data_IF_555413122600
#
_entry.id   IF_555413122600
#
_cell.length_a   1.000
_cell.length_b   1.000
_cell.length_c   1.000
_cell.angle_alpha   90.00
_cell.angle_beta   90.00
_cell.angle_gamma   90.00
#
_symmetry.space_group_name_H-M   'P 1'
#
loop_
_entity.id
_entity.type
_entity.pdbx_description
1 polymer ?
#
# COMPACT_ATOMS: atom_id res chain seq x y z
N UNK A 1 -7.59 4.37 -20.04
CA UNK A 1 -7.42 5.15 -19.22
C UNK A 1 -5.38 5.54 -19.17
N UNK A 2 -5.32 6.65 -19.46
CA UNK A 2 -4.08 7.56 -19.79
C UNK A 2 -3.26 7.39 -18.22
N UNK A 3 -2.04 6.96 -17.78
CA UNK A 3 -1.28 7.06 -16.53
C UNK A 3 -1.68 8.48 -15.98
N UNK A 4 -1.81 9.58 -16.75
CA UNK A 4 -1.60 11.06 -15.80
C UNK A 4 -3.26 10.88 -15.08
N UNK A 5 -4.15 10.76 -16.02
CA UNK A 5 -5.89 10.68 -15.32
C UNK A 5 -5.79 9.51 -14.20
N UNK A 6 -5.42 8.89 -14.09
CA UNK A 6 -4.92 7.74 -13.05
C UNK A 6 -4.54 8.35 -11.77
N UNK A 7 -3.24 9.19 -12.11
CA UNK A 7 -2.69 9.93 -11.19
C UNK A 7 -3.74 10.96 -10.45
N UNK A 8 -4.12 12.04 -11.53
CA UNK A 8 -4.96 13.05 -11.04
C UNK A 8 -6.43 12.04 -9.95
N UNK A 9 -7.17 11.25 -10.38
CA UNK A 9 -7.69 10.50 -9.65
C UNK A 9 -7.52 10.11 -8.39
N UNK A 10 -6.13 9.59 -8.20
CA UNK A 10 -5.77 9.37 -7.39
C UNK A 10 -5.36 10.22 -6.09
N UNK A 11 -4.60 11.29 -6.46
CA UNK A 11 -4.88 12.63 -5.50
C UNK A 11 -5.89 13.28 -4.99
N UNK A 12 -7.32 12.93 -5.47
CA UNK A 12 -8.34 12.85 -4.92
C UNK A 12 -8.35 12.54 -3.73
N UNK A 13 -7.62 11.44 -3.37
CA UNK A 13 -7.86 10.93 -1.94
C UNK A 13 -9.28 9.75 -1.89
N UNK A 14 -10.12 9.50 -3.07
CA UNK A 14 -10.67 8.31 -3.19
C UNK A 14 -10.29 6.93 -3.35
N UNK A 15 -10.65 6.14 -2.71
CA UNK A 15 -10.39 4.66 -3.30
C UNK A 15 -10.24 4.76 -4.48
N UNK A 16 -9.13 3.93 -5.17
CA UNK A 16 -9.14 3.76 -6.57
C UNK A 16 -8.59 2.18 -6.46
N UNK A 17 -8.87 1.24 -7.50
CA UNK A 17 -8.39 0.40 -7.84
C UNK A 17 -7.75 0.04 -9.45
N UNK A 18 -6.52 0.54 -9.41
CA UNK A 18 -6.12 0.68 -10.87
C UNK A 18 -5.42 -1.05 -11.44
N UNK A 19 -6.09 -1.03 -12.49
CA UNK A 19 -5.80 -2.01 -13.32
C UNK A 19 -5.20 -2.02 -14.66
N UNK A 20 -4.96 -3.52 -15.39
CA UNK A 20 -4.18 -2.64 -16.52
C UNK A 20 -3.50 -4.17 -17.07
N UNK A 21 -3.27 -4.39 -18.38
CA UNK A 21 -2.20 -5.46 -19.02
C UNK A 21 -0.60 -5.04 -18.69
N UNK A 22 0.14 -6.64 -18.10
CA UNK A 22 1.11 -6.71 -18.24
C UNK A 22 2.04 -5.38 -18.99
N UNK A 23 3.02 -4.63 -18.55
CA UNK A 23 3.55 -3.83 -19.54
C UNK A 23 2.81 -2.18 -19.51
N UNK A 24 1.45 -2.13 -18.82
CA UNK A 24 1.12 -0.73 -19.03
C UNK A 24 1.18 0.07 -17.98
N UNK A 25 2.38 0.48 -17.19
CA UNK A 25 3.25 0.82 -16.36
C UNK A 25 2.28 1.39 -15.16
N UNK A 26 1.80 0.49 -14.61
CA UNK A 26 0.83 0.23 -13.31
C UNK A 26 1.76 0.86 -12.00
N UNK A 27 2.89 -0.01 -12.28
CA UNK A 27 4.05 0.28 -10.98
C UNK A 27 4.69 1.67 -10.76
N UNK A 28 4.75 2.11 -12.01
CA UNK A 28 5.13 3.73 -12.55
C UNK A 28 4.03 4.48 -12.22
N UNK A 29 3.39 4.56 -12.39
CA UNK A 29 2.24 4.91 -11.74
C UNK A 29 1.68 5.43 -10.24
N UNK A 30 2.03 4.13 -9.90
CA UNK A 30 2.08 3.67 -8.44
C UNK A 30 3.10 4.86 -7.47
N UNK A 31 4.43 4.56 -8.12
CA UNK A 31 5.71 5.31 -8.04
C UNK A 31 5.64 6.63 -7.77
N UNK A 32 4.82 7.12 -8.76
CA UNK A 32 4.69 8.83 -8.68
C UNK A 32 3.50 9.22 -7.98
N UNK A 33 2.63 8.01 -7.43
CA UNK A 33 1.99 8.83 -6.42
C UNK A 33 2.19 8.87 -5.04
N UNK A 34 3.09 7.59 -4.72
CA UNK A 34 4.00 7.43 -3.32
C UNK A 34 4.67 8.72 -3.12
N UNK A 35 5.48 9.32 -4.13
CA UNK A 35 6.65 9.96 -4.18
C UNK A 35 5.45 11.69 -4.24
N UNK A 36 4.52 11.87 -4.25
CA UNK A 36 3.28 12.73 -4.50
C UNK A 36 3.15 13.06 -2.69
N UNK A 37 2.50 11.63 -2.46
CA UNK A 37 2.10 11.80 -1.10
C UNK A 37 3.62 12.06 0.13
N UNK A 38 4.83 11.52 0.13
CA UNK A 38 5.78 12.01 0.47
C UNK A 38 6.38 13.99 0.63
N UNK A 39 5.91 13.90 -0.54
CA UNK A 39 6.46 15.32 -0.73
C UNK A 39 5.18 16.42 0.17
N UNK A 40 4.00 15.66 -0.05
CA UNK A 40 3.09 16.26 0.93
C UNK A 40 2.79 15.89 2.55
N UNK A 41 4.13 15.23 3.09
CA UNK A 41 4.00 14.41 4.11
C UNK A 41 3.19 14.04 4.96
N UNK A 42 2.39 12.93 4.29
CA UNK A 42 1.55 12.03 3.83
C UNK A 42 2.17 10.90 4.27
N UNK A 43 1.79 9.73 5.30
CA UNK A 43 2.23 8.63 5.98
C UNK A 43 1.56 7.54 5.15
N UNK A 44 2.15 6.88 4.51
CA UNK A 44 2.02 6.06 3.35
C UNK A 44 2.63 4.66 3.30
N UNK A 45 1.73 3.73 4.47
CA UNK A 45 1.89 2.28 3.65
C UNK A 45 2.31 1.40 2.77
N UNK A 46 3.22 1.36 1.95
CA UNK A 46 3.43 0.74 1.11
C UNK A 46 3.56 -0.73 0.88
N UNK A 47 2.55 -1.59 0.42
CA UNK A 47 2.48 -3.32 0.12
C UNK A 47 2.14 -4.05 -0.42
N UNK A 48 2.83 -4.74 -0.52
CA UNK A 48 2.37 -6.54 -2.05
C UNK A 48 1.75 -7.53 -1.18
N UNK A 49 1.23 -8.31 -2.03
CA UNK A 49 0.84 -9.74 -1.61
C UNK A 49 1.92 -10.38 -2.28
N UNK A 50 3.56 -10.58 -2.22
CA UNK A 50 4.38 -11.17 -2.02
C UNK A 50 5.77 -10.54 -1.69
N UNK A 51 6.87 -11.10 -1.27
CA UNK A 51 7.96 -10.28 -0.80
C UNK A 51 8.73 -9.78 -2.00
N UNK A 52 8.76 -10.61 -3.44
CA UNK A 52 9.31 -9.93 -4.89
C UNK A 52 8.51 -9.04 -5.00
N UNK A 53 7.15 -8.76 -5.35
CA UNK A 53 6.62 -7.59 -5.59
C UNK A 53 6.54 -6.55 -4.54
N UNK A 54 6.75 -6.85 -3.42
CA UNK A 54 6.55 -5.68 -2.17
C UNK A 54 8.11 -5.26 -2.42
N UNK A 55 9.19 -5.31 -2.58
CA UNK A 55 10.72 -5.26 -2.52
C UNK A 55 10.77 -4.30 -4.10
N UNK A 56 10.02 -4.87 -5.43
CA UNK A 56 9.99 -3.58 -6.21
C UNK A 56 9.39 -2.33 -6.08
N UNK A 57 8.57 -2.17 -5.06
CA UNK A 57 7.73 -0.92 -5.06
C UNK A 57 8.52 -0.53 -3.48
N UNK A 58 9.74 -1.04 -3.34
CA UNK A 58 9.90 -0.03 -1.52
C UNK A 58 9.20 -0.29 -1.04
N UNK A 59 8.42 -1.41 -1.06
CA UNK A 59 7.65 -2.20 0.70
C UNK A 59 7.73 -2.65 1.25
N UNK A 60 6.86 -3.57 2.21
CA UNK A 60 6.57 -5.08 2.67
C UNK A 60 5.49 -6.09 2.18
N UNK A 61 5.51 -6.87 2.61
CA UNK A 61 4.43 -7.63 2.14
C UNK A 61 3.19 -7.07 3.33
N UNK A 62 1.81 -7.08 3.11
CA UNK A 62 0.80 -6.90 3.92
C UNK A 62 0.72 -7.66 5.04
N UNK A 63 1.16 -9.15 5.04
CA UNK A 63 1.27 -9.63 6.10
C UNK A 63 2.62 -8.99 7.21
N UNK A 64 3.26 -8.69 6.99
CA UNK A 64 4.75 -8.11 7.53
C UNK A 64 4.51 -6.63 8.01
N UNK A 65 3.60 -5.45 7.07
CA UNK A 65 3.66 -4.46 7.25
C UNK A 65 2.52 -4.65 8.63
N UNK A 66 1.31 -5.09 8.27
CA UNK A 66 0.40 -5.50 9.34
C UNK A 66 0.60 -5.93 10.87
N UNK A 67 1.80 -6.88 11.24
CA UNK A 67 2.49 -7.21 11.83
C UNK A 67 1.15 -8.97 12.43
N UNK A 68 0.21 -8.89 11.39
CA UNK A 68 -0.45 -10.14 11.18
C UNK A 68 0.27 -11.36 10.99
N UNK A 69 1.58 -11.30 10.49
CA UNK A 69 2.22 -12.30 10.35
C UNK A 69 1.83 -13.65 9.28
N UNK A 70 2.01 -14.85 9.72
CA UNK A 70 1.33 -16.21 8.82
C UNK A 70 0.01 -16.82 9.55
N UNK A 71 -0.71 -15.66 10.30
CA UNK A 71 -1.42 -16.30 10.84
C UNK A 71 -3.06 -16.15 10.19
N UNK A 72 -3.91 -17.18 10.31
CA UNK A 72 -4.91 -18.04 9.66
C UNK A 72 -6.64 -17.05 10.30
N UNK A 73 -6.32 -17.01 11.64
CA UNK A 73 -6.94 -16.14 12.58
C UNK A 73 -6.48 -15.73 13.53
N UNK A 74 -7.16 -14.71 13.82
CA UNK A 74 -6.83 -13.30 15.19
C UNK A 74 -7.75 -13.59 16.65
N UNK A 75 -7.24 -13.80 17.26
CA UNK A 75 -8.16 -13.81 18.86
C UNK A 75 -8.22 -12.08 18.97
N UNK A 76 -8.92 -12.14 20.06
CA UNK A 76 -9.23 -10.69 20.59
C UNK A 76 -7.99 -10.03 21.54
N UNK A 77 -7.13 -11.15 21.59
CA UNK A 77 -5.62 -10.83 21.89
C UNK A 77 -4.61 -10.08 20.98
N UNK A 78 -4.79 -11.14 20.08
CA UNK A 78 -4.26 -10.54 18.86
C UNK A 78 -4.20 -9.10 18.32
N UNK A 79 -5.71 -9.35 17.93
CA UNK A 79 -6.05 -7.88 17.57
C UNK A 79 -5.71 -6.28 18.72
N UNK A 80 -5.98 -6.94 19.81
CA UNK A 80 -5.29 -5.50 21.09
C UNK A 80 -3.91 -5.24 21.24
N UNK A 81 -3.39 -6.57 20.32
CA UNK A 81 -1.62 -6.68 20.00
C UNK A 81 -1.40 -5.66 18.90
N UNK A 82 -1.99 -5.74 17.71
CA UNK A 82 -2.21 -4.85 16.16
C UNK A 82 -2.35 -3.64 16.85
N UNK A 83 -3.44 -3.40 17.25
CA UNK A 83 -4.18 -2.17 17.41
C UNK A 83 -2.90 -1.41 17.66
N UNK A 84 -2.17 -1.52 18.95
CA UNK A 84 -0.78 -0.74 19.81
C UNK A 84 0.07 -0.96 19.16
N UNK A 85 0.63 -1.11 17.52
CA UNK A 85 1.04 -0.81 16.39
C UNK A 85 1.12 0.39 16.17
N UNK A 86 2.18 0.89 16.26
CA UNK A 86 2.47 2.46 15.79
C UNK A 86 2.34 2.60 14.02
N UNK A 87 2.31 1.78 13.23
CA UNK A 87 2.33 1.28 11.76
C UNK A 87 0.77 1.51 11.34
N UNK A 88 -0.11 0.83 12.31
CA UNK A 88 -1.64 0.86 12.28
C UNK A 88 -2.62 1.98 12.69
N UNK A 89 -1.68 2.53 13.89
CA UNK A 89 -2.31 3.62 14.86
C UNK A 89 -2.54 5.15 14.65
N UNK A 90 -1.90 5.50 13.27
CA UNK A 90 -2.86 6.95 12.60
C UNK A 90 -3.83 6.62 11.74
#
# INVERSE_FOLDING_TARGET
>A
MRQESALEILKTGVNVFLTGAPGSGKTHTIDRYIRWLQDHRVGVGITASTGIAATHIGGLTIHSWSGVGIRDRLSNRDLKTLTGNDALAE
#
